data_IF_519636171517
#
_entry.id   IF_519636171517
#
_cell.length_a   1.000
_cell.length_b   1.000
_cell.length_c   1.000
_cell.angle_alpha   90.00
_cell.angle_beta   90.00
_cell.angle_gamma   90.00
#
_symmetry.space_group_name_H-M   'P 1'
#
loop_
_entity.id
_entity.type
_entity.pdbx_description
1 polymer ?
#
# COMPACT_ATOMS: atom_id res chain seq x y z
N UNK A 1 -1.22 -12.76 35.18
CA UNK A 1 -1.42 -12.26 36.35
C UNK A 1 -3.15 -11.75 36.65
N UNK A 2 -3.51 -10.90 35.48
CA UNK A 2 -4.49 -10.01 35.55
C UNK A 2 -5.95 -10.96 35.61
N UNK A 3 -5.92 -11.90 35.01
CA UNK A 3 -6.54 -13.27 34.35
C UNK A 3 -6.89 -13.58 35.67
N UNK A 4 -5.58 -14.67 36.40
CA UNK A 4 -6.20 -15.04 37.71
C UNK A 4 -6.83 -14.66 38.81
N UNK A 5 -6.41 -13.13 39.07
CA UNK A 5 -6.70 -12.43 39.80
C UNK A 5 -8.23 -12.19 39.59
N UNK A 6 -9.07 -11.91 38.47
CA UNK A 6 -10.09 -11.36 37.76
C UNK A 6 -10.72 -12.63 37.99
N UNK A 7 -10.63 -14.17 37.61
CA UNK A 7 -11.08 -15.67 37.87
C UNK A 7 -11.24 -15.83 39.22
N UNK A 8 -10.11 -15.30 40.39
CA UNK A 8 -10.47 -15.50 41.82
C UNK A 8 -11.66 -14.64 42.73
N UNK A 9 -11.55 -13.51 41.97
CA UNK A 9 -12.49 -12.36 42.47
C UNK A 9 -14.47 -13.18 42.15
N UNK A 10 -14.31 -13.28 40.58
CA UNK A 10 -15.41 -13.69 40.43
C UNK A 10 -15.86 -15.73 41.08
N UNK A 11 -14.97 -16.03 41.59
CA UNK A 11 -15.22 -17.01 42.02
C UNK A 11 -15.62 -17.29 43.51
N UNK A 12 -14.79 -16.31 44.11
CA UNK A 12 -15.26 -15.20 45.22
C UNK A 12 -16.46 -14.93 45.73
N UNK A 13 -16.63 -14.05 44.60
CA UNK A 13 -18.37 -13.51 44.47
C UNK A 13 -19.14 -14.36 44.46
N UNK A 14 -19.34 -15.29 43.85
CA UNK A 14 -20.52 -16.82 43.19
C UNK A 14 -20.65 -17.20 44.53
N UNK A 15 -19.13 -17.42 45.43
CA UNK A 15 -19.20 -17.78 46.65
C UNK A 15 -20.41 -17.43 47.93
N UNK A 16 -20.38 -16.39 47.75
CA UNK A 16 -20.92 -15.47 49.36
C UNK A 16 -22.74 -15.45 48.46
N UNK A 17 -22.92 -15.35 47.40
CA UNK A 17 -24.29 -15.62 47.05
C UNK A 17 -24.66 -15.59 45.81
N UNK A 18 -24.47 -16.96 45.25
CA UNK A 18 -24.90 -17.29 43.72
C UNK A 18 -26.10 -16.78 43.23
N UNK A 19 -27.48 -17.09 43.89
CA UNK A 19 -28.60 -16.35 43.63
C UNK A 19 -28.64 -15.07 42.83
N UNK A 20 -28.17 -13.80 43.72
CA UNK A 20 -27.67 -12.51 43.79
C UNK A 20 -26.49 -12.41 42.70
N UNK A 21 -25.31 -13.28 43.09
CA UNK A 21 -23.91 -12.55 42.36
C UNK A 21 -24.10 -13.34 40.73
N UNK A 22 -24.31 -14.08 40.17
CA UNK A 22 -24.88 -14.36 38.95
C UNK A 22 -25.58 -13.46 38.07
N UNK A 23 -26.61 -12.92 38.44
CA UNK A 23 -27.05 -12.24 37.34
C UNK A 23 -26.42 -10.86 37.73
N UNK A 24 -25.77 -10.32 38.26
CA UNK A 24 -25.06 -8.97 38.55
C UNK A 24 -23.62 -9.34 37.64
N UNK A 25 -23.32 -10.30 37.93
CA UNK A 25 -22.27 -10.79 36.98
C UNK A 25 -22.20 -10.75 35.29
N UNK A 26 -23.80 -11.48 35.06
CA UNK A 26 -23.69 -11.55 34.19
C UNK A 26 -23.98 -10.37 33.37
N UNK A 27 -24.69 -9.10 34.21
CA UNK A 27 -25.40 -7.60 33.81
C UNK A 27 -24.00 -6.97 33.42
N UNK A 28 -23.28 -7.51 34.20
CA UNK A 28 -21.43 -6.13 34.23
C UNK A 28 -20.77 -7.24 33.12
N UNK A 29 -20.77 -8.36 32.89
CA UNK A 29 -20.37 -9.06 31.85
C UNK A 29 -20.65 -8.29 30.35
N UNK A 30 -22.58 -8.68 30.33
CA UNK A 30 -22.50 -7.57 28.81
C UNK A 30 -22.54 -6.21 28.35
N UNK A 31 -22.64 -5.34 29.82
CA UNK A 31 -22.38 -3.74 30.00
C UNK A 31 -20.91 -3.86 29.80
N UNK A 32 -19.67 -4.57 29.74
CA UNK A 32 -18.59 -4.88 29.69
C UNK A 32 -18.57 -5.09 27.77
N UNK A 33 -19.16 -5.57 27.27
CA UNK A 33 -19.12 -5.80 25.87
C UNK A 33 -20.12 -4.97 25.33
N UNK A 34 -20.89 -4.62 25.64
CA UNK A 34 -21.68 -2.90 24.77
C UNK A 34 -20.64 -2.40 24.62
N UNK A 35 -19.66 -1.96 25.97
CA UNK A 35 -19.01 -0.59 26.12
C UNK A 35 -17.73 -0.95 25.40
N UNK A 36 -17.42 -2.02 25.16
CA UNK A 36 -16.23 -2.69 24.46
C UNK A 36 -16.40 -2.21 23.10
N UNK A 37 -18.00 -3.11 22.32
CA UNK A 37 -18.04 -2.97 21.20
C UNK A 37 -18.24 -1.19 20.73
N UNK A 38 -19.02 -0.73 21.18
CA UNK A 38 -19.09 0.88 20.91
C UNK A 38 -17.62 1.58 21.16
N UNK A 39 -16.76 1.12 21.88
CA UNK A 39 -15.72 1.96 21.97
C UNK A 39 -14.62 1.38 20.60
N UNK A 40 -14.81 0.24 20.42
CA UNK A 40 -14.29 -0.36 18.74
C UNK A 40 -15.05 0.74 17.54
N UNK A 41 -16.15 0.28 17.96
CA UNK A 41 -16.93 1.32 16.69
C UNK A 41 -16.42 2.78 16.35
N UNK A 42 -16.47 3.45 17.68
CA UNK A 42 -15.80 5.06 17.85
C UNK A 42 -14.45 5.03 17.02
N UNK A 43 -13.75 4.34 17.57
CA UNK A 43 -12.76 4.17 17.16
C UNK A 43 -12.45 3.51 15.61
N UNK A 44 -12.98 2.91 15.09
CA UNK A 44 -12.85 2.08 13.95
C UNK A 44 -14.18 3.40 12.75
N UNK A 45 -14.91 3.93 13.53
CA UNK A 45 -15.01 5.34 12.45
C UNK A 45 -14.64 6.42 12.81
N UNK A 46 -13.59 6.60 13.81
CA UNK A 46 -12.72 8.01 13.47
C UNK A 46 -11.49 7.36 12.35
N UNK A 47 -10.76 6.40 12.77
CA UNK A 47 -9.83 6.00 11.63
C UNK A 47 -10.12 6.06 10.19
N UNK A 48 -11.42 5.38 9.88
CA UNK A 48 -11.94 6.32 8.46
C UNK A 48 -12.56 7.02 8.09
N UNK A 49 -12.25 8.04 9.16
CA UNK A 49 -12.94 9.45 8.64
C UNK A 49 -11.08 10.15 8.45
N UNK A 50 -10.39 10.04 9.17
CA UNK A 50 -9.28 9.98 8.97
C UNK A 50 -8.28 9.80 7.52
N UNK A 51 -8.65 8.37 7.50
CA UNK A 51 -8.24 7.75 6.30
C UNK A 51 -8.92 7.70 4.58
N UNK A 52 -10.08 8.61 5.16
CA UNK A 52 -10.71 8.83 3.77
C UNK A 52 -10.13 9.93 3.28
N UNK A 53 -9.98 10.13 1.37
CA UNK A 53 -9.76 10.99 0.93
C UNK A 53 -10.66 12.23 0.49
N UNK A 54 -10.32 13.24 0.50
CA UNK A 54 -11.22 14.55 0.00
C UNK A 54 -10.70 15.04 -0.79
N UNK A 55 -11.71 16.05 -2.08
CA UNK A 55 -11.51 16.66 -3.12
C UNK A 55 -10.54 17.55 -2.88
N UNK A 56 -10.00 18.25 -3.68
CA UNK A 56 -9.44 19.54 -3.98
C UNK A 56 -10.68 20.52 -3.83
N UNK A 57 -10.66 21.73 -3.52
CA UNK A 57 -11.02 22.33 -3.13
C UNK A 57 -10.35 24.07 -3.92
N UNK A 58 -9.47 24.14 -2.98
CA UNK A 58 -8.43 25.58 -3.43
C UNK A 58 -8.59 25.75 -4.78
N UNK A 59 -8.71 27.08 -5.28
CA UNK A 59 -8.38 27.14 -6.65
C UNK A 59 -7.07 28.17 -6.73
N UNK A 60 -6.13 27.84 -5.53
CA UNK A 60 -4.30 28.24 -5.71
C UNK A 60 -4.00 26.93 -6.16
N UNK A 61 -3.03 26.93 -7.10
CA UNK A 61 -1.40 25.89 -7.16
C UNK A 61 -1.35 25.61 -5.73
N UNK A 62 -0.62 25.65 -4.52
CA UNK A 62 -0.12 25.81 -3.45
C UNK A 62 -1.03 24.67 -2.48
N UNK A 63 -2.41 26.05 -2.61
CA UNK A 63 -3.74 25.22 -1.74
C UNK A 63 -3.67 23.91 -2.53
N UNK A 64 -3.90 23.55 -4.26
CA UNK A 64 -3.79 22.45 -4.37
C UNK A 64 -3.06 21.47 -3.78
N UNK A 65 -1.74 21.53 -4.10
CA UNK A 65 -0.78 21.17 -3.67
C UNK A 65 -0.45 20.43 -1.91
N UNK A 66 -0.73 21.29 -1.26
CA UNK A 66 -1.23 21.42 -0.18
C UNK A 66 -2.41 20.31 0.42
N UNK A 67 -3.63 20.57 -0.28
CA UNK A 67 -4.82 19.64 -0.24
C UNK A 67 -4.65 18.25 -0.66
N UNK A 68 -3.68 17.93 -1.74
CA UNK A 68 -3.36 16.93 -2.12
C UNK A 68 -2.70 16.05 -0.99
N UNK A 69 -1.23 16.68 -0.54
CA UNK A 69 -0.76 16.16 0.59
C UNK A 69 -1.40 14.77 0.77
N UNK A 70 -2.34 15.40 1.23
CA UNK A 70 -3.44 14.69 2.93
C UNK A 70 -3.95 13.32 1.87
N UNK A 71 -4.00 13.41 0.87
CA UNK A 71 -4.87 11.97 0.27
C UNK A 71 -3.63 11.60 0.01
N UNK A 72 -2.23 11.91 -0.46
CA UNK A 72 -1.08 10.90 -1.26
C UNK A 72 -0.59 10.25 0.47
N UNK A 73 -0.81 10.72 1.70
CA UNK A 73 -0.01 10.84 2.80
C UNK A 73 -1.33 9.59 3.09
N UNK A 74 -2.21 9.55 2.71
CA UNK A 74 -3.19 8.21 3.12
C UNK A 74 -3.60 7.37 2.30
N UNK A 75 -3.50 7.48 1.18
CA UNK A 75 -2.86 6.14 -0.21
C UNK A 75 -2.21 5.74 0.06
N UNK A 76 -0.39 6.18 0.46
CA UNK A 76 0.83 5.49 0.87
C UNK A 76 0.05 4.85 2.06
N UNK A 77 -0.39 5.20 3.17
CA UNK A 77 -0.19 4.50 4.79
C UNK A 77 -1.39 3.41 4.20
N UNK A 78 -2.32 3.35 3.59
CA UNK A 78 -3.13 2.29 2.92
C UNK A 78 -2.81 1.36 2.22
N UNK A 79 -1.94 1.73 1.15
CA UNK A 79 -1.29 0.62 0.10
C UNK A 79 0.06 0.35 1.00
N UNK A 80 0.90 0.79 1.93
CA UNK A 80 1.35 -0.36 2.56
C UNK A 80 1.29 -1.06 3.59
N UNK A 81 -0.25 -0.59 4.40
CA UNK A 81 -0.52 -2.16 4.69
C UNK A 81 -1.30 -3.09 3.73
N UNK A 82 -1.80 -2.62 2.76
CA UNK A 82 -2.19 -3.31 1.63
C UNK A 82 -0.80 -4.41 1.28
N UNK A 83 -0.04 -4.36 1.04
CA UNK A 83 1.45 -5.02 -0.01
C UNK A 83 2.09 -5.30 1.57
N UNK A 84 1.61 -5.26 2.92
CA UNK A 84 2.75 -5.85 3.91
C UNK A 84 1.70 -7.10 3.80
N UNK A 85 -0.19 -6.89 3.84
CA UNK A 85 -0.80 -7.92 4.31
C UNK A 85 -0.54 -9.01 3.19
N UNK A 86 -0.81 -8.55 2.09
CA UNK A 86 -0.09 -9.55 0.94
C UNK A 86 0.63 -10.29 1.27
N UNK A 87 2.19 -10.52 1.71
CA UNK A 87 2.76 -10.94 1.50
C UNK A 87 2.84 -11.15 3.00
N UNK A 88 2.39 -10.95 3.81
CA UNK A 88 2.09 -11.55 4.99
C UNK A 88 1.12 -12.76 5.19
N UNK A 89 0.04 -12.39 4.32
CA UNK A 89 -1.34 -13.67 3.55
C UNK A 89 -0.44 -14.96 3.56
N UNK A 90 0.16 -14.34 2.34
CA UNK A 90 0.75 -15.41 1.77
C UNK A 90 1.95 -16.52 2.53
N UNK A 91 3.03 -15.77 3.18
CA UNK A 91 3.71 -16.50 4.13
C UNK A 91 2.94 -16.97 5.26
N UNK A 92 1.48 -16.66 5.36
CA UNK A 92 0.96 -17.44 6.77
C UNK A 92 -0.41 -18.37 6.07
N UNK A 93 -0.30 -18.47 4.60
CA UNK A 93 -1.39 -18.87 4.06
C UNK A 93 -2.94 -18.87 5.13
N UNK A 94 -2.97 -17.47 5.13
CA UNK A 94 -4.14 -16.76 6.06
C UNK A 94 -4.94 -16.16 5.15
N UNK A 95 -5.84 -17.11 4.35
CA UNK A 95 -7.17 -16.91 3.24
C UNK A 95 -8.09 -15.75 3.72
N UNK A 96 -8.35 -15.58 5.65
CA UNK A 96 -9.03 -14.24 5.92
C UNK A 96 -8.21 -13.10 5.79
N UNK A 97 -7.00 -13.22 5.92
CA UNK A 97 -6.74 -11.62 5.91
C UNK A 97 -6.25 -11.35 4.36
N UNK A 98 -6.03 -12.33 3.86
CA UNK A 98 -6.23 -11.81 2.03
C UNK A 98 -7.62 -11.53 1.89
N UNK A 99 -8.53 -12.10 2.18
CA UNK A 99 -10.18 -11.76 1.81
C UNK A 99 -10.53 -10.28 2.29
N UNK A 100 -9.58 -9.88 3.51
CA UNK A 100 -9.72 -8.68 4.19
C UNK A 100 -8.95 -7.55 3.34
N UNK A 101 -7.78 -8.16 2.98
CA UNK A 101 -7.12 -7.27 1.93
C UNK A 101 -7.45 -6.82 0.98
N UNK A 102 -8.05 -7.77 0.15
CA UNK A 102 -9.10 -7.52 -1.05
C UNK A 102 -10.05 -6.41 -1.05
N UNK A 103 -10.52 -6.46 -0.25
CA UNK A 103 -11.97 -5.32 0.23
C UNK A 103 -11.13 -3.97 0.71
N UNK A 104 -10.16 -4.15 1.21
CA UNK A 104 -9.98 -2.99 1.79
C UNK A 104 -9.16 -2.44 0.42
N UNK A 105 -8.37 -3.21 -0.88
CA UNK A 105 -8.06 -2.57 -1.81
C UNK A 105 -8.77 -1.82 -2.54
N UNK A 106 -10.35 -2.82 -3.25
CA UNK A 106 -10.95 -2.19 -3.59
C UNK A 106 -11.34 -0.92 -3.25
N UNK A 107 -12.05 -0.92 -1.64
CA UNK A 107 -12.28 0.57 -1.32
C UNK A 107 -11.44 1.92 -1.49
N UNK A 108 -10.22 1.32 -1.52
CA UNK A 108 -9.15 2.72 -2.13
C UNK A 108 -9.18 2.81 -3.76
N UNK A 109 -9.20 2.06 -4.01
CA UNK A 109 -9.62 2.32 -5.97
C UNK A 109 -10.69 3.01 -5.99
N UNK A 110 -11.71 2.31 -5.48
CA UNK A 110 -13.06 3.58 -5.69
C UNK A 110 -12.82 5.27 -5.22
N UNK A 111 -11.67 4.91 -3.98
CA UNK A 111 -12.09 6.40 -3.63
C UNK A 111 -11.15 7.18 -4.27
N UNK A 112 -10.29 6.30 -5.01
CA UNK A 112 -9.51 7.28 -6.10
C UNK A 112 -10.01 7.87 -7.27
N UNK A 113 -10.95 6.72 -8.45
CA UNK A 113 -11.63 7.02 -8.91
C UNK A 113 -12.58 7.98 -9.07
N UNK A 114 -13.28 7.81 -7.40
CA UNK A 114 -14.28 9.66 -7.08
C UNK A 114 -13.47 10.35 -7.53
N UNK A 115 -12.11 10.50 -6.52
CA UNK A 115 -11.54 11.58 -7.37
C UNK A 115 -11.14 12.36 -8.67
N UNK A 116 -10.51 10.93 -9.45
CA UNK A 116 -11.07 11.48 -10.53
C UNK A 116 -12.16 11.79 -11.79
N UNK A 117 -13.42 11.34 -11.66
CA UNK A 117 -14.52 11.51 -11.88
C UNK A 117 -14.97 12.63 -11.85
N UNK A 118 -14.34 13.44 -10.60
CA UNK A 118 -14.63 14.87 -10.11
C UNK A 118 -13.25 15.59 -10.92
N UNK A 119 -12.43 15.57 -11.57
CA UNK A 119 -11.54 16.25 -12.02
C UNK A 119 -12.33 17.67 -13.32
N UNK A 120 -13.40 17.16 -14.06
CA UNK A 120 -14.01 18.25 -14.70
C UNK A 120 -14.54 19.41 -14.04
N UNK A 121 -15.22 19.26 -12.79
CA UNK A 121 -15.76 20.19 -11.79
C UNK A 121 -14.48 21.00 -11.09
N UNK A 122 -12.84 20.35 -10.81
CA UNK A 122 -11.88 20.95 -10.19
C UNK A 122 -11.51 21.97 -11.07
N UNK A 123 -11.17 21.33 -12.60
CA UNK A 123 -10.65 22.02 -13.55
C UNK A 123 -11.57 23.38 -13.68
N UNK A 124 -13.17 22.84 -13.68
CA UNK A 124 -13.96 24.48 -14.35
C UNK A 124 -13.88 25.21 -12.56
N UNK A 125 -13.45 25.17 -11.31
CA UNK A 125 -13.71 25.74 -10.13
C UNK A 125 -12.29 26.03 -9.71
N UNK A 126 -10.79 26.60 -10.72
CA UNK A 126 -9.59 26.70 -10.45
C UNK A 126 -9.82 28.07 -11.20
N UNK A 127 -9.47 29.50 -10.82
CA UNK A 127 -9.20 30.40 -11.84
C UNK A 127 -8.42 30.32 -12.62
N UNK A 128 -8.74 31.37 -13.64
CA UNK A 128 -8.57 31.25 -15.55
C UNK A 128 -6.70 31.12 -15.15
N UNK A 129 -6.27 31.50 -14.59
CA UNK A 129 -4.65 31.18 -14.52
C UNK A 129 -4.03 30.17 -14.14
N UNK A 130 -4.41 29.27 -13.49
CA UNK A 130 -3.94 28.07 -12.89
C UNK A 130 -3.71 26.49 -13.31
N UNK A 131 -3.76 26.49 -14.97
CA UNK A 131 -3.60 25.74 -15.49
C UNK A 131 -2.37 24.49 -15.18
N UNK A 132 -0.95 25.17 -14.30
CA UNK A 132 -0.34 24.15 -13.27
C UNK A 132 -1.11 23.63 -12.00
N UNK A 133 -1.84 24.24 -11.70
CA UNK A 133 -3.07 23.43 -10.75
C UNK A 133 -3.19 22.39 -10.81
N UNK A 134 -4.38 22.16 -12.38
CA UNK A 134 -4.82 21.30 -12.81
C UNK A 134 -3.95 20.25 -13.20
N UNK A 135 -2.89 20.46 -13.68
CA UNK A 135 -1.76 20.13 -14.24
C UNK A 135 -1.29 19.04 -13.06
N UNK A 136 -0.97 19.41 -12.55
CA UNK A 136 -0.27 19.17 -10.84
C UNK A 136 -1.31 17.82 -10.34
N UNK A 137 -2.67 18.46 -10.40
CA UNK A 137 -3.64 17.20 -9.82
C UNK A 137 -4.09 16.03 -10.10
N UNK A 138 -3.92 16.28 -11.74
CA UNK A 138 -4.28 15.52 -12.59
C UNK A 138 -2.91 14.22 -12.41
N UNK A 139 -1.97 14.70 -12.56
CA UNK A 139 -0.98 13.34 -12.64
C UNK A 139 -0.62 12.73 -11.20
N UNK A 140 -0.99 13.52 -9.84
CA UNK A 140 -1.02 13.23 -9.08
C UNK A 140 -2.28 11.91 -8.67
N UNK A 141 -3.34 12.26 -9.24
CA UNK A 141 -4.44 11.16 -9.14
C UNK A 141 -4.17 9.76 -10.25
N UNK A 142 -3.43 10.33 -11.51
CA UNK A 142 -3.31 9.39 -11.97
C UNK A 142 -1.90 8.41 -11.37
N UNK A 143 -0.88 9.23 -10.57
CA UNK A 143 -0.05 8.15 -10.36
C UNK A 143 -0.55 7.38 -9.01
N UNK A 144 -1.61 7.79 -8.25
CA UNK A 144 -2.65 7.25 -7.11
C UNK A 144 -3.03 6.23 -7.47
N UNK A 145 -3.77 5.91 -8.81
CA UNK A 145 -4.65 5.14 -9.59
C UNK A 145 -3.78 4.31 -9.43
N UNK A 146 -2.34 4.48 -10.75
CA UNK A 146 -1.38 3.24 -10.73
C UNK A 146 -1.15 2.33 -9.84
N UNK A 147 -0.78 3.21 -8.73
CA UNK A 147 -0.45 2.69 -7.23
C UNK A 147 -1.43 1.41 -6.71
N UNK A 148 -2.92 1.63 -6.43
CA UNK A 148 -4.22 1.40 -6.26
C UNK A 148 -4.33 0.15 -7.19
N UNK A 149 -4.15 -0.11 -8.79
CA UNK A 149 -4.12 -1.13 -9.31
C UNK A 149 -2.73 -1.95 -9.29
N UNK A 150 -1.93 -2.01 -9.27
CA UNK A 150 -0.64 -2.91 -8.78
C UNK A 150 -0.72 -3.24 -7.45
N UNK A 151 -1.58 -2.78 -6.43
CA UNK A 151 -1.94 -2.97 -5.37
C UNK A 151 -3.00 -3.82 -5.37
N UNK A 152 -4.01 -3.62 -6.31
CA UNK A 152 -4.58 -4.37 -6.86
C UNK A 152 -4.20 -5.55 -7.08
N UNK A 153 -3.62 -5.33 -7.96
CA UNK A 153 -3.44 -6.49 -8.90
C UNK A 153 -2.85 -8.17 -7.73
N UNK A 154 -1.57 -7.34 -6.98
CA UNK A 154 -1.13 -8.35 -5.72
C UNK A 154 -1.58 -8.51 -4.99
N UNK A 155 -3.13 -7.74 -4.52
CA UNK A 155 -4.16 -8.59 -3.34
C UNK A 155 -4.99 -9.44 -3.89
N UNK A 156 -5.43 -9.54 -5.85
CA UNK A 156 -6.37 -10.30 -6.41
C UNK A 156 -5.40 -11.75 -6.41
N UNK A 157 -4.36 -11.86 -7.29
CA UNK A 157 -3.52 -13.13 -7.37
C UNK A 157 -3.05 -13.62 -6.10
N UNK A 158 -2.58 -13.15 -5.53
CA UNK A 158 -2.62 -13.41 -3.23
C UNK A 158 -3.47 -14.55 -3.16
N UNK A 159 -4.20 -13.78 -2.85
CA UNK A 159 -5.72 -13.99 -2.40
C UNK A 159 -6.43 -15.41 -3.38
N UNK A 160 -6.04 -15.46 -4.57
CA UNK A 160 -6.42 -16.32 -5.86
C UNK A 160 -5.64 -17.44 -5.31
N UNK A 161 -4.11 -17.00 -5.05
CA UNK A 161 -3.53 -18.22 -5.05
C UNK A 161 -3.56 -19.59 -4.09
N UNK A 162 -3.88 -19.08 -2.84
CA UNK A 162 -4.48 -19.17 -1.29
C UNK A 162 -6.04 -20.25 -1.62
N UNK A 163 -6.67 -19.44 -2.18
CA UNK A 163 -7.88 -19.76 -2.38
C UNK A 163 -8.05 -20.71 -2.86
N UNK A 164 -7.26 -21.15 -3.86
CA UNK A 164 -7.36 -22.37 -5.00
C UNK A 164 -6.84 -23.68 -4.33
N UNK A 165 -6.18 -23.12 -3.24
CA UNK A 165 -4.94 -24.61 -2.80
C UNK A 165 -3.99 -24.98 -3.10
N UNK A 166 -2.96 -23.27 -4.04
CA UNK A 166 -1.98 -23.94 -4.75
C UNK A 166 -0.85 -24.30 -3.58
N UNK A 167 0.53 -25.07 -4.24
CA UNK A 167 1.24 -25.22 -3.41
C UNK A 167 1.90 -24.02 -3.27
N UNK A 168 2.28 -23.84 -2.26
CA UNK A 168 2.69 -23.13 -0.84
C UNK A 168 4.21 -22.72 -1.65
N UNK A 169 4.40 -21.15 -1.85
CA UNK A 169 5.73 -20.55 -2.04
C UNK A 169 6.94 -20.83 -1.29
N UNK A 170 7.99 -21.55 -1.76
CA UNK A 170 9.14 -21.75 -0.98
C UNK A 170 9.65 -21.09 -0.17
N UNK A 171 10.00 -21.41 1.09
CA UNK A 171 10.70 -20.56 2.31
C UNK A 171 11.58 -19.60 1.98
N UNK A 172 12.20 -20.04 0.97
CA UNK A 172 13.68 -18.83 0.56
C UNK A 172 12.83 -17.71 -0.36
N UNK A 173 12.08 -17.82 -0.90
CA UNK A 173 10.59 -17.16 -1.76
C UNK A 173 10.15 -15.82 -1.10
N UNK A 174 10.03 -16.13 -0.13
CA UNK A 174 9.27 -15.93 1.07
C UNK A 174 10.01 -14.94 1.77
N UNK A 175 10.78 -15.51 2.13
CA UNK A 175 11.44 -14.62 3.01
C UNK A 175 12.65 -13.40 2.03
N UNK A 176 12.97 -13.43 0.62
CA UNK A 176 13.01 -12.43 -0.58
C UNK A 176 11.81 -11.59 -0.53
N UNK A 177 10.47 -12.24 -0.16
CA UNK A 177 9.37 -11.44 -0.23
C UNK A 177 9.52 -10.16 0.76
N UNK A 178 9.99 -11.12 2.20
CA UNK A 178 9.64 -10.14 3.28
C UNK A 178 11.10 -9.35 3.40
N UNK A 179 12.03 -9.29 2.76
CA UNK A 179 13.12 -8.50 2.48
C UNK A 179 12.76 -7.46 2.04
N UNK A 180 12.10 -7.50 0.53
CA UNK A 180 11.02 -6.05 -0.21
C UNK A 180 10.16 -5.53 0.89
N UNK A 181 9.13 -6.26 1.34
CA UNK A 181 8.35 -5.56 2.52
C UNK A 181 9.06 -4.89 3.22
N UNK A 182 10.02 -5.23 4.07
CA UNK A 182 10.67 -4.25 4.83
C UNK A 182 10.93 -2.85 4.41
N UNK A 183 11.65 -3.43 3.00
CA UNK A 183 12.28 -1.99 2.46
C UNK A 183 11.25 -1.22 2.32
N UNK A 184 9.99 -1.44 1.28
CA UNK A 184 8.57 -0.95 1.04
C UNK A 184 7.86 -0.22 2.52
N UNK A 185 8.35 -1.42 3.03
CA UNK A 185 7.35 -0.66 5.00
C UNK A 185 7.52 1.04 4.91
N UNK A 186 9.64 0.43 4.75
CA UNK A 186 10.00 1.88 5.47
C UNK A 186 9.91 3.15 4.43
N UNK A 187 9.83 2.66 2.87
CA UNK A 187 9.97 3.84 2.11
C UNK A 187 8.56 4.59 2.04
N UNK A 188 7.22 3.85 2.49
CA UNK A 188 6.10 4.19 2.50
C UNK A 188 6.09 4.57 3.36
N UNK A 189 6.87 4.38 4.70
CA UNK A 189 6.45 5.14 6.04
C UNK A 189 7.08 6.78 5.99
N UNK A 190 8.52 6.83 5.34
CA UNK A 190 9.34 8.10 5.12
C UNK A 190 8.38 9.08 4.23
N UNK A 191 7.85 8.32 3.27
CA UNK A 191 7.27 8.93 2.20
C UNK A 191 5.68 10.00 3.28
N UNK A 192 4.74 8.91 3.82
CA UNK A 192 4.38 9.14 4.45
C UNK A 192 4.27 10.54 5.17
N UNK A 193 5.43 9.94 6.48
CA UNK A 193 5.53 11.47 7.15
C UNK A 193 6.53 12.80 6.24
N UNK A 194 6.89 12.56 5.09
CA UNK A 194 7.34 13.79 4.42
C UNK A 194 6.11 14.23 3.90
N UNK A 195 5.07 14.28 3.43
CA UNK A 195 3.71 14.62 3.18
C UNK A 195 2.72 15.23 4.26
N UNK A 196 2.58 14.12 5.82
CA UNK A 196 2.16 14.58 7.20
C UNK A 196 3.00 15.70 7.05
N UNK A 197 4.20 15.84 7.12
CA UNK A 197 4.91 16.78 7.75
C UNK A 197 5.62 18.52 6.35
N UNK A 198 4.61 18.10 5.57
CA UNK A 198 4.77 18.85 4.41
C UNK A 198 6.94 19.48 4.33
N UNK A 199 7.19 18.42 4.62
CA UNK A 199 8.92 18.45 4.49
C UNK A 199 9.47 17.89 2.99
N UNK A 200 9.47 19.06 2.42
CA UNK A 200 10.17 18.91 0.87
C UNK A 200 11.48 18.39 0.84
N UNK A 201 12.52 18.81 1.86
CA UNK A 201 13.61 17.90 1.80
C UNK A 201 13.65 16.70 2.25
N UNK A 202 12.89 16.38 2.73
CA UNK A 202 12.45 14.12 2.70
C UNK A 202 12.07 13.66 1.80
N UNK A 203 11.60 14.49 0.77
CA UNK A 203 11.20 14.06 -0.65
C UNK A 203 12.53 13.72 -1.02
N UNK A 204 13.83 14.49 -1.16
CA UNK A 204 15.12 14.21 -2.18
C UNK A 204 15.69 13.61 -1.41
N UNK A 205 15.62 12.87 -0.38
CA UNK A 205 16.22 12.02 0.49
C UNK A 205 15.57 10.78 0.16
N UNK A 206 14.05 10.88 0.47
CA UNK A 206 13.99 9.65 -0.48
C UNK A 206 13.48 9.11 -1.40
N UNK A 207 13.86 9.99 -2.24
CA UNK A 207 14.14 9.95 -3.68
C UNK A 207 15.54 9.28 -3.81
N UNK A 208 16.64 9.57 -3.04
CA UNK A 208 17.71 8.90 -3.36
C UNK A 208 18.07 7.30 -2.85
N UNK A 209 16.85 7.35 -1.44
CA UNK A 209 17.01 5.89 -1.62
C UNK A 209 16.22 4.93 -2.00
N UNK A 210 15.14 5.59 -3.41
CA UNK A 210 14.54 4.54 -4.60
C UNK A 210 15.62 3.76 -5.21
N UNK A 211 16.58 4.17 -5.16
CA UNK A 211 17.71 2.78 -5.99
C UNK A 211 18.02 1.52 -5.44
N UNK A 212 17.88 2.00 -3.73
CA UNK A 212 18.28 0.90 -3.18
C UNK A 212 17.02 -0.38 -3.44
N UNK A 213 15.95 0.18 -2.90
CA UNK A 213 14.77 -0.91 -2.83
C UNK A 213 14.24 -1.45 -4.61
N UNK A 214 14.75 -0.51 -5.38
CA UNK A 214 14.08 -0.99 -7.07
C UNK A 214 15.54 -1.96 -7.43
N UNK A 215 16.66 -1.59 -7.37
CA UNK A 215 17.33 -2.53 -7.27
C UNK A 215 17.56 -4.18 -6.43
N UNK A 216 16.57 -3.83 -5.47
CA UNK A 216 16.71 -5.44 -4.57
C UNK A 216 15.82 -6.04 -5.46
N UNK A 217 14.08 -5.39 -6.20
CA UNK A 217 13.40 -5.79 -6.90
C UNK A 217 14.01 -6.42 -8.07
N UNK A 218 15.04 -5.75 -8.37
CA UNK A 218 15.69 -5.95 -9.86
C UNK A 218 16.22 -7.15 -9.87
N UNK A 219 17.10 -7.53 -8.55
CA UNK A 219 17.87 -8.50 -8.44
C UNK A 219 17.10 -10.05 -7.67
N UNK A 220 16.07 -9.65 -7.07
CA UNK A 220 15.24 -10.66 -6.83
C UNK A 220 14.73 -11.57 -7.96
N UNK A 221 14.29 -10.45 -9.03
CA UNK A 221 13.51 -10.97 -10.47
C UNK A 221 14.11 -11.72 -10.97
N UNK A 222 15.89 -10.88 -11.32
CA UNK A 222 16.70 -11.86 -12.24
C UNK A 222 17.21 -13.08 -11.07
N UNK A 223 16.88 -13.28 -10.18
CA UNK A 223 16.92 -14.43 -9.48
C UNK A 223 16.35 -15.73 -9.38
N UNK A 224 15.01 -15.18 -9.46
CA UNK A 224 13.89 -15.98 -9.81
C UNK A 224 13.94 -16.75 -11.75
N UNK A 225 14.56 -15.92 -12.35
CA UNK A 225 14.92 -16.28 -13.84
C UNK A 225 15.44 -17.19 -13.60
N UNK A 226 16.92 -17.07 -12.89
CA UNK A 226 18.10 -18.27 -12.78
C UNK A 226 17.04 -19.72 -12.18
N UNK A 227 16.55 -19.09 -11.31
CA UNK A 227 16.16 -20.27 -10.70
C UNK A 227 15.08 -21.09 -11.40
N UNK A 228 13.81 -20.57 -12.12
CA UNK A 228 12.79 -21.12 -13.32
C UNK A 228 14.06 -21.87 -14.18
N UNK A 229 14.99 -21.61 -14.40
CA UNK A 229 15.43 -22.50 -15.52
C UNK A 229 16.79 -23.86 -14.66
N UNK A 230 16.79 -23.60 -13.84
CA UNK A 230 17.88 -24.57 -12.85
C UNK A 230 16.96 -25.68 -12.31
N UNK A 231 16.01 -25.08 -11.55
CA UNK A 231 15.28 -25.87 -10.27
C UNK A 231 14.12 -26.26 -10.68
N UNK A 232 13.69 -27.44 -10.60
CA UNK A 232 12.08 -27.87 -10.56
C UNK A 232 11.35 -26.65 -9.29
N UNK A 233 10.49 -26.39 -10.36
CA UNK A 233 9.89 -24.69 -9.47
C UNK A 233 7.95 -25.51 -10.13
N UNK A 234 7.14 -25.17 -9.33
CA UNK A 234 5.59 -25.52 -9.53
C UNK A 234 5.12 -23.81 -10.83
N UNK A 235 4.75 -24.24 -11.77
CA UNK A 235 4.79 -23.39 -12.87
C UNK A 235 3.92 -21.92 -11.83
N UNK A 236 2.80 -22.74 -11.40
CA UNK A 236 2.10 -21.62 -10.28
C UNK A 236 2.28 -20.89 -9.43
N UNK A 237 3.87 -21.28 -8.38
CA UNK A 237 4.34 -20.44 -7.53
C UNK A 237 5.67 -19.72 -8.55
N UNK A 238 6.18 -19.98 -9.72
CA UNK A 238 6.92 -19.10 -10.66
C UNK A 238 6.09 -18.20 -11.30
N UNK A 239 4.87 -18.04 -11.77
CA UNK A 239 4.04 -17.26 -12.05
C UNK A 239 3.44 -15.81 -11.11
N UNK A 240 2.93 -16.59 -9.72
CA UNK A 240 3.03 -16.15 -8.62
C UNK A 240 4.05 -15.17 -8.23
N UNK A 241 5.42 -16.03 -7.82
CA UNK A 241 6.49 -14.59 -7.56
C UNK A 241 6.88 -13.56 -8.80
N UNK A 242 6.71 -13.94 -9.69
CA UNK A 242 7.13 -12.73 -10.86
C UNK A 242 5.92 -11.66 -10.59
N UNK A 243 4.44 -11.72 -11.04
CA UNK A 243 3.89 -11.21 -10.60
C UNK A 243 3.65 -10.09 -9.44
N UNK A 244 4.24 -10.75 -8.21
CA UNK A 244 4.17 -9.83 -6.93
C UNK A 244 5.85 -9.06 -7.14
N UNK A 245 6.73 -9.33 -7.64
CA UNK A 245 8.03 -8.64 -8.34
C UNK A 245 7.72 -7.54 -9.26
N UNK A 246 7.19 -7.79 -10.32
CA UNK A 246 6.52 -7.32 -11.14
C UNK A 246 5.71 -5.98 -11.09
N UNK A 247 4.64 -6.12 -10.23
CA UNK A 247 4.30 -5.41 -9.49
C UNK A 247 4.41 -4.79 -8.94
N UNK A 248 5.61 -4.89 -7.56
CA UNK A 248 6.04 -4.21 -6.83
C UNK A 248 6.77 -3.41 -7.12
N UNK A 249 7.55 -3.72 -8.52
CA UNK A 249 8.56 -2.39 -9.32
C UNK A 249 7.57 -1.78 -10.12
N UNK A 250 6.02 -2.13 -10.74
CA UNK A 250 5.55 -1.42 -11.13
C UNK A 250 5.13 0.10 -9.93
N UNK A 251 4.55 -0.83 -9.07
CA UNK A 251 4.04 0.30 -7.55
C UNK A 251 4.89 1.35 -6.96
N UNK A 252 6.29 1.20 -7.43
CA UNK A 252 7.59 1.99 -6.95
C UNK A 252 7.59 2.67 -7.75
N UNK A 253 7.53 2.13 -8.82
CA UNK A 253 7.53 3.42 -10.49
C UNK A 253 6.69 4.65 -10.26
N UNK A 254 5.42 3.97 -9.98
CA UNK A 254 4.24 5.03 -9.84
C UNK A 254 4.66 6.15 -8.39
N UNK A 255 5.31 5.37 -7.28
CA UNK A 255 5.34 6.23 -6.17
C UNK A 255 6.58 6.93 -6.54
N UNK A 256 7.47 6.84 -7.33
CA UNK A 256 8.51 7.42 -7.31
C UNK A 256 8.01 8.88 -8.35
N UNK A 257 7.43 8.43 -9.91
CA UNK A 257 6.75 9.51 -10.81
C UNK A 257 5.80 10.38 -9.45
N UNK A 258 5.51 9.95 -8.80
CA UNK A 258 4.48 11.14 -7.38
C UNK A 258 5.33 11.75 -6.65
N UNK A 259 6.36 11.23 -6.36
CA UNK A 259 7.04 11.85 -5.04
C UNK A 259 8.22 13.14 -6.22
N UNK A 260 8.36 12.58 -7.82
CA UNK A 260 9.24 13.83 -8.27
C UNK A 260 8.45 14.54 -8.73
N UNK A 261 6.80 14.36 -9.42
CA UNK A 261 5.90 15.83 -9.63
C UNK A 261 5.82 16.30 -8.20
N UNK A 262 5.38 15.83 -7.23
CA UNK A 262 5.36 16.61 -6.02
C UNK A 262 6.55 17.39 -6.02
N UNK A 263 7.79 16.55 -5.59
CA UNK A 263 9.13 17.64 -5.47
C UNK A 263 9.44 18.92 -6.48
N UNK A 264 8.71 18.82 -7.80
CA UNK A 264 9.32 19.30 -8.86
C UNK A 264 8.50 20.91 -8.45
N UNK A 265 6.83 20.41 -8.48
CA UNK A 265 5.58 21.19 -8.74
C UNK A 265 5.94 22.28 -7.09
N UNK A 266 6.78 22.02 -6.02
CA UNK A 266 6.96 23.20 -5.40
C UNK A 266 8.16 23.66 -5.06
N UNK A 267 9.12 23.03 -5.63
CA UNK A 267 10.53 23.61 -6.35
C UNK A 267 10.37 24.11 -7.41
N UNK A 268 9.93 25.35 -7.64
CA UNK A 268 10.30 26.12 -9.38
C UNK A 268 11.81 26.47 -10.32
N UNK A 269 12.48 26.14 -8.68
CA UNK A 269 13.93 26.61 -9.08
C UNK A 269 14.64 25.22 -9.06
N UNK A 270 14.29 24.04 -9.26
CA UNK A 270 14.94 22.91 -8.74
C UNK A 270 14.46 21.94 -10.12
N UNK A 271 15.83 21.72 -11.45
CA UNK A 271 15.83 20.80 -12.21
C UNK A 271 15.16 19.47 -12.16
N UNK A 272 14.26 18.74 -12.46
CA UNK A 272 13.50 17.88 -12.34
C UNK A 272 14.53 16.56 -12.34
N UNK A 273 14.70 15.63 -11.82
CA UNK A 273 16.03 14.43 -11.58
C UNK A 273 15.33 13.44 -12.73
N UNK A 274 16.24 12.94 -13.98
CA UNK A 274 15.48 12.66 -15.11
C UNK A 274 15.99 11.13 -15.10
N UNK A 275 15.10 10.19 -14.71
CA UNK A 275 15.01 8.64 -14.85
C UNK A 275 15.42 8.33 -16.05
N UNK A 276 17.04 8.00 -16.00
CA UNK A 276 17.29 7.28 -17.31
C UNK A 276 16.55 5.81 -17.14
N UNK A 277 15.27 5.78 -18.16
CA UNK A 277 14.86 4.63 -18.16
C UNK A 277 15.91 4.14 -19.70
N UNK A 278 16.41 3.00 -18.71
CA UNK A 278 17.51 2.07 -19.59
C UNK A 278 16.55 1.45 -20.54
N UNK A 279 16.30 1.99 -21.47
CA UNK A 279 15.41 1.24 -22.94
C UNK A 279 16.49 -0.08 -22.86
N UNK A 280 15.63 -0.90 -23.43
CA UNK A 280 15.94 -2.54 -23.83
C UNK A 280 17.54 -2.88 -24.63
N UNK A 281 18.40 -3.43 -24.48
CA UNK A 281 19.14 -4.18 -25.29
C UNK A 281 18.42 -4.82 -26.71
N UNK A 282 18.59 -3.75 -27.79
CA UNK A 282 18.81 -4.13 -28.78
C UNK A 282 19.47 -5.40 -29.56
N UNK A 283 19.10 -6.77 -29.11
CA UNK A 283 19.98 -7.52 -29.71
C UNK A 283 20.20 -7.46 -31.49
N UNK A 284 21.47 -6.90 -31.43
CA UNK A 284 21.88 -6.77 -33.00
C UNK A 284 22.43 -8.24 -33.07
N UNK A 285 21.09 -8.91 -34.10
CA UNK A 285 20.92 -10.50 -34.69
C UNK A 285 21.97 -10.14 -35.83
N UNK A 286 23.77 -10.55 -35.96
CA UNK A 286 24.52 -10.17 -36.91
C UNK A 286 24.03 -11.73 -38.02
N UNK A 287 23.61 -10.97 -38.90
CA UNK A 287 23.13 -11.23 -40.31
C UNK A 287 24.69 -11.31 -40.94
N UNK A 288 25.60 -12.87 -40.86
CA UNK A 288 26.43 -13.17 -41.84
C UNK A 288 25.92 -14.39 -42.59
N UNK A 289 25.52 -13.91 -43.83
CA UNK A 289 25.87 -14.85 -45.17
C UNK A 289 25.56 -14.29 -46.30
N UNK A 290 26.23 -13.39 -46.84
CA UNK A 290 26.25 -13.39 -47.73
C UNK A 290 27.86 -13.84 -48.56
N UNK A 291 27.63 -14.32 -49.90
CA UNK A 291 29.06 -14.91 -50.38
C UNK A 291 29.28 -16.18 -50.62
N UNK A 292 29.58 -17.64 -51.06
CA UNK A 292 29.26 -17.54 -52.67
C UNK A 292 28.36 -18.53 -52.89
#
# INVERSE_FOLDING_TARGET
FSAFIAAALVAYLLNLNIKVMFPILLLAAFGLLIRSSIAHNKKSKEVKAEDSLTKAESSSVQGVIHESAKNIANVVKRGNRIYTNAIKGLAKQDLTLLKKNKKQVVKLSNEIDELRDNIFYFIKNLDESSVGASNFYINVLGYLQDMAQSLEYISKVSHKHINNNHKKLKFSQIKELKEVDDKMELLFNDTKAAFDSRSFEKIGAILDEKAQVYNLVKEKIQKQVERTRTEESSPKNTTLYFSLLLETKDLLNATMSLLEEYHSSHDSSVKPATIAVVDEIVENVKSSDQEE
#
